data_IF_965904064151
#
_entry.id   IF_965904064151
#
_cell.length_a   1.000
_cell.length_b   1.000
_cell.length_c   1.000
_cell.angle_alpha   90.00
_cell.angle_beta   90.00
_cell.angle_gamma   90.00
#
_symmetry.space_group_name_H-M   'P 1'
#
loop_
_entity.id
_entity.type
_entity.pdbx_description
1 polymer ?
#
# COMPACT_ATOMS: atom_id res chain seq x y z
N UNK A 1 19.14 12.29 2.60
CA UNK A 1 18.64 10.84 3.37
C UNK A 1 17.38 10.64 2.69
N UNK A 2 17.02 9.53 1.60
CA UNK A 2 15.78 9.22 1.37
C UNK A 2 14.77 9.06 2.78
N UNK A 3 13.89 9.35 2.82
CA UNK A 3 12.71 9.52 3.72
C UNK A 3 12.20 7.76 3.92
N UNK A 4 11.91 7.62 5.41
CA UNK A 4 12.18 7.09 5.37
C UNK A 4 10.64 5.97 5.04
N UNK A 5 10.48 4.54 4.49
CA UNK A 5 9.03 4.52 3.98
C UNK A 5 7.82 4.61 4.78
N UNK A 6 6.78 4.44 4.59
CA UNK A 6 5.51 5.17 5.20
C UNK A 6 5.26 3.60 6.24
N UNK A 7 4.36 3.59 7.48
CA UNK A 7 4.43 2.44 8.03
C UNK A 7 3.42 1.09 7.87
N UNK A 8 2.32 1.52 6.73
CA UNK A 8 1.38 0.46 6.04
C UNK A 8 2.17 -0.09 4.88
N UNK A 9 2.53 -1.33 5.06
CA UNK A 9 2.78 -2.43 3.56
C UNK A 9 1.57 -3.13 3.07
N UNK A 10 1.54 -3.40 1.92
CA UNK A 10 0.98 -5.09 1.75
C UNK A 10 1.58 -6.00 0.82
N UNK A 11 1.33 -6.97 0.97
CA UNK A 11 1.61 -8.17 0.09
C UNK A 11 1.58 -8.06 -1.40
N UNK A 12 2.24 -8.58 -2.23
CA UNK A 12 2.11 -8.55 -3.73
C UNK A 12 0.24 -8.96 -3.60
N UNK A 13 -0.09 -10.21 -2.83
CA UNK A 13 -0.97 -10.77 -3.24
C UNK A 13 -2.53 -9.75 -3.53
N UNK A 14 -2.07 -8.68 -2.63
CA UNK A 14 -3.14 -7.09 -3.26
C UNK A 14 -2.95 -6.36 -4.01
N UNK A 15 -2.03 -6.54 -4.65
CA UNK A 15 -1.51 -5.79 -6.19
C UNK A 15 -1.87 -6.84 -7.23
N UNK A 16 -2.18 -7.97 -6.98
CA UNK A 16 -2.24 -9.11 -8.08
C UNK A 16 -4.46 -9.10 -8.13
N UNK A 17 -4.77 -8.89 -6.68
CA UNK A 17 -6.18 -8.84 -6.56
C UNK A 17 -7.14 -7.75 -7.10
N UNK A 18 -6.07 -6.93 -7.44
CA UNK A 18 -6.28 -5.72 -8.05
C UNK A 18 -6.51 -5.55 -9.90
N UNK A 19 -5.95 -6.64 -9.82
CA UNK A 19 -6.02 -7.28 -11.51
C UNK A 19 -5.17 -5.86 -12.25
N UNK A 20 -3.97 -5.52 -11.74
CA UNK A 20 -3.40 -4.01 -12.51
C UNK A 20 -4.31 -2.80 -12.78
N UNK A 21 -5.61 -3.04 -11.85
CA UNK A 21 -6.43 -1.65 -11.81
C UNK A 21 -6.04 -0.84 -10.15
N UNK A 22 -5.41 0.56 -10.48
CA UNK A 22 -5.13 1.13 -10.02
C UNK A 22 -5.75 2.05 -8.88
N UNK A 23 -7.58 1.93 -9.29
CA UNK A 23 -8.52 2.54 -8.38
C UNK A 23 -8.83 0.98 -7.68
N UNK A 24 -8.77 0.11 -8.27
CA UNK A 24 -9.27 -1.11 -7.38
C UNK A 24 -8.20 -1.26 -6.11
N UNK A 25 -6.97 -1.42 -6.43
CA UNK A 25 -5.57 -1.07 -5.58
C UNK A 25 -6.12 -0.03 -4.41
N UNK A 26 -6.38 1.13 -4.95
CA UNK A 26 -6.07 2.55 -3.35
C UNK A 26 -7.37 2.26 -2.97
N UNK A 27 -8.82 1.87 -3.40
CA UNK A 27 -10.25 1.73 -2.39
C UNK A 27 -10.17 0.58 -2.00
N UNK A 28 -9.18 -0.72 -2.57
CA UNK A 28 -9.34 -1.92 -1.52
C UNK A 28 -8.08 -1.22 0.34
N UNK A 29 -7.41 -0.31 -0.28
CA UNK A 29 -6.71 -0.07 0.90
C UNK A 29 -6.72 1.23 1.82
N UNK A 30 -8.26 1.81 1.22
CA UNK A 30 -8.87 2.86 1.65
C UNK A 30 -7.65 3.72 1.47
N UNK A 31 -7.27 4.53 0.40
CA UNK A 31 -6.24 5.53 -0.01
C UNK A 31 -7.55 6.56 -0.50
N UNK A 32 -7.30 7.44 0.15
CA UNK A 32 -7.80 8.94 -0.21
C UNK A 32 -7.26 9.22 -1.86
N UNK A 33 -8.03 9.80 -2.67
CA UNK A 33 -7.35 10.22 -4.30
C UNK A 33 -9.09 10.96 -4.70
N UNK A 34 -8.10 11.81 -5.42
CA UNK A 34 -9.10 12.55 -6.65
C UNK A 34 -10.21 11.80 -7.13
N UNK A 35 -10.04 10.63 -7.22
CA UNK A 35 -10.65 10.13 -8.03
C UNK A 35 -12.27 9.64 -6.69
N UNK A 36 -12.15 9.37 -5.85
CA UNK A 36 -12.80 9.16 -4.42
C UNK A 36 -13.33 10.51 -3.38
N UNK A 37 -12.67 11.23 -3.43
CA UNK A 37 -12.70 12.52 -2.71
C UNK A 37 -12.77 14.00 -3.21
N UNK A 38 -13.16 14.70 -2.39
CA UNK A 38 -13.24 16.10 -3.28
C UNK A 38 -11.65 16.55 -2.31
N UNK A 39 -11.18 17.73 -2.89
CA UNK A 39 -9.86 18.57 -2.52
C UNK A 39 -8.65 17.26 -2.25
N UNK A 40 -8.22 15.74 -3.14
CA UNK A 40 -7.69 14.92 -2.92
C UNK A 40 -6.77 15.29 -3.98
N UNK A 41 -5.44 14.39 -3.70
CA UNK A 41 -4.07 14.17 -4.38
C UNK A 41 -4.47 13.01 -5.44
N UNK A 42 -3.73 12.98 -6.39
CA UNK A 42 -4.20 11.79 -7.44
C UNK A 42 -4.01 10.74 -6.69
N UNK A 43 -4.55 9.49 -7.61
CA UNK A 43 -4.42 8.69 -7.27
C UNK A 43 -3.09 7.62 -7.81
N UNK A 44 -2.20 6.90 -6.58
CA UNK A 44 -1.26 6.77 -7.12
C UNK A 44 -1.23 5.36 -7.87
N UNK A 45 0.02 5.68 -8.87
CA UNK A 45 -0.40 4.45 -10.27
C UNK A 45 1.03 3.74 -9.81
N UNK A 46 1.75 3.27 -9.21
CA UNK A 46 3.04 3.08 -9.22
C UNK A 46 3.16 2.85 -7.26
N UNK A 47 4.23 1.57 -7.34
CA UNK A 47 4.33 0.95 -5.60
C UNK A 47 5.40 0.67 -5.36
N UNK A 48 6.43 1.18 -4.38
CA UNK A 48 8.00 1.08 -4.10
C UNK A 48 7.88 -0.78 -4.08
N UNK A 49 8.71 -1.72 -3.91
CA UNK A 49 8.84 -2.91 -3.61
C UNK A 49 10.17 -3.14 -2.67
N UNK A 50 9.57 -3.11 -1.44
CA UNK A 50 10.67 -4.01 -0.51
C UNK A 50 10.34 -5.41 -0.54
N UNK A 51 11.88 -5.86 0.10
CA UNK A 51 11.73 -7.38 0.68
C UNK A 51 12.43 -7.36 2.42
N UNK A 52 11.89 -8.13 2.76
CA UNK A 52 12.17 -8.06 4.52
C UNK A 52 13.16 -9.46 4.41
N UNK A 53 14.09 -8.83 4.90
CA UNK A 53 15.62 -10.12 5.18
C UNK A 53 15.42 -10.10 6.45
N UNK A 54 15.10 -9.83 7.24
CA UNK A 54 14.48 -10.80 8.71
C UNK A 54 13.45 -10.86 9.17
N UNK A 55 13.26 -11.52 10.23
CA UNK A 55 12.02 -11.89 10.62
C UNK A 55 11.34 -10.85 11.46
N UNK A 56 10.06 -9.81 11.02
CA UNK A 56 9.89 -8.94 12.16
C UNK A 56 8.70 -9.55 12.82
N UNK A 57 8.29 -8.88 13.84
CA UNK A 57 6.47 -8.79 14.49
C UNK A 57 5.87 -7.88 13.55
N UNK A 58 4.55 -8.09 13.17
CA UNK A 58 4.00 -6.66 12.40
C UNK A 58 2.89 -7.06 12.64
N UNK A 59 1.86 -5.75 12.71
CA UNK A 59 0.81 -5.70 12.96
C UNK A 59 -0.06 -5.84 12.02
N UNK A 60 -0.89 -6.84 11.78
CA UNK A 60 -2.12 -7.31 10.75
C UNK A 60 -3.26 -7.10 10.62
N UNK A 61 -3.64 -5.97 9.63
CA UNK A 61 -5.03 -5.76 10.04
C UNK A 61 -5.88 -5.72 8.69
N UNK A 62 -6.98 -5.77 8.70
CA UNK A 62 -7.66 -6.13 7.25
C UNK A 62 -8.28 -4.16 6.94
N UNK A 63 -7.82 -3.42 5.99
CA UNK A 63 -8.99 -2.22 5.82
C UNK A 63 -10.39 -2.70 5.50
N UNK A 64 -11.46 -2.39 6.35
CA UNK A 64 -12.60 -2.56 6.31
C UNK A 64 -13.37 -0.99 5.50
N UNK A 65 -14.55 -1.70 4.32
CA UNK A 65 -14.87 -0.91 3.41
C UNK A 65 -15.30 0.49 4.83
N UNK A 66 -15.45 1.39 4.24
CA UNK A 66 -15.13 3.18 4.20
C UNK A 66 -16.28 3.73 3.41
N UNK A 67 -17.18 3.92 3.39
CA UNK A 67 -18.65 4.65 2.84
C UNK A 67 -17.77 5.78 1.94
N UNK A 68 -16.97 6.51 2.49
CA UNK A 68 -16.19 7.79 1.97
C UNK A 68 -15.14 7.31 0.78
N UNK A 69 -14.09 6.06 0.75
CA UNK A 69 -12.48 5.90 0.35
C UNK A 69 -12.63 4.75 -0.61
N UNK A 70 -14.05 3.98 -0.49
CA UNK A 70 -14.45 2.30 -1.17
C UNK A 70 -14.54 1.31 -0.14
N UNK A 71 -14.29 0.33 -1.64
CA UNK A 71 -14.52 -0.89 -1.07
C UNK A 71 -13.87 -1.71 0.10
N UNK A 72 -12.71 -1.63 0.24
CA UNK A 72 -11.81 -2.03 1.51
C UNK A 72 -11.43 -3.47 1.41
N UNK A 73 -11.07 -4.30 1.99
CA UNK A 73 -10.62 -5.66 1.69
C UNK A 73 -9.08 -6.40 1.65
N UNK A 74 -8.48 -5.01 1.78
CA UNK A 74 -7.11 -5.62 1.28
C UNK A 74 -6.41 -5.97 2.85
N UNK A 75 -5.43 -6.71 3.30
CA UNK A 75 -4.84 -6.72 4.25
C UNK A 75 -3.43 -5.72 4.77
N UNK A 76 -3.54 -5.49 5.48
CA UNK A 76 -2.38 -4.04 5.20
C UNK A 76 -1.41 -4.87 6.66
N UNK A 77 0.10 -4.66 6.73
CA UNK A 77 1.10 -4.96 7.75
C UNK A 77 1.86 -3.40 7.88
N UNK A 78 1.02 -3.07 9.47
CA UNK A 78 2.36 -2.58 9.89
C UNK A 78 3.45 -2.44 10.57
N UNK A 79 4.46 -1.93 9.84
CA UNK A 79 5.38 -1.91 9.83
C UNK A 79 5.99 -0.82 11.53
N UNK A 80 6.83 -1.00 12.30
CA UNK A 80 7.55 -0.16 12.86
C UNK A 80 8.35 0.80 12.83
N UNK A 81 8.35 1.90 13.15
CA UNK A 81 10.06 3.04 12.63
C UNK A 81 11.11 1.86 12.70
N UNK A 82 11.46 1.37 14.17
CA UNK A 82 12.66 0.58 14.44
C UNK A 82 12.74 -0.87 13.83
N UNK A 83 11.55 -1.56 12.72
CA UNK A 83 11.84 -2.25 11.90
C UNK A 83 12.13 -2.31 10.75
N UNK A 84 11.88 -1.02 9.92
CA UNK A 84 11.90 -0.19 8.77
C UNK A 84 13.55 -0.70 8.34
N UNK A 85 15.00 -0.67 9.48
CA UNK A 85 16.27 -1.22 8.70
C UNK A 85 16.44 -2.78 8.42
N UNK A 86 14.99 -3.38 8.83
CA UNK A 86 15.04 -4.60 8.27
C UNK A 86 14.47 -4.62 6.64
N UNK A 87 14.05 -3.56 6.03
CA UNK A 87 13.05 -3.73 4.84
C UNK A 87 14.58 -3.11 4.00
N UNK A 88 14.97 -3.96 3.09
CA UNK A 88 15.51 -3.21 1.75
C UNK A 88 14.21 -3.01 0.48
N UNK A 89 14.95 -1.74 -0.07
CA UNK A 89 14.25 -1.36 -1.19
C UNK A 89 14.91 -2.02 -2.26
N UNK A 90 14.07 -2.71 -3.03
CA UNK A 90 14.69 -3.01 -4.49
C UNK A 90 15.14 -2.14 -5.36
N UNK A 91 14.40 -0.89 -5.18
CA UNK A 91 14.75 0.14 -6.27
C UNK A 91 13.67 0.07 -7.38
N UNK A 92 12.64 -0.85 -7.88
CA UNK A 92 11.67 -0.96 -8.57
C UNK A 92 10.79 -0.68 -7.97
N UNK A 93 9.84 0.45 -8.97
CA UNK A 93 8.55 0.48 -9.02
C UNK A 93 7.54 -0.43 -9.91
N UNK A 94 6.55 -0.56 -8.80
CA UNK A 94 5.39 -1.71 -9.51
C UNK A 94 4.49 -0.59 -10.42
N UNK A 95 4.26 -0.37 -11.17
CA UNK A 95 2.81 0.24 -11.82
C UNK A 95 1.87 -0.30 -11.76
N UNK A 96 0.84 -0.15 -12.08
CA UNK A 96 -0.75 -0.55 -12.53
C UNK A 96 -0.83 -0.19 -13.67
N UNK A 97 -1.15 -1.21 -14.42
CA UNK A 97 -1.45 -1.57 -16.32
C UNK A 97 -2.46 0.17 -15.61
N UNK A 98 -2.70 0.42 -17.48
CA UNK A 98 -3.60 1.17 -17.84
C UNK A 98 -5.01 0.46 -18.13
#
# INVERSE_FOLDING_TARGET
MASAPENYFVRGYAVRSARGNARAFNDSVQVRHSGNATAARDMRKQLHIFVVEEDICVGKSKAKANKKYGDGGATQYYIRDMDKSKLTSTGKLRSFRR
#
